data_IF_922253130084
#
_entry.id   IF_922253130084
#
_cell.length_a   1.000
_cell.length_b   1.000
_cell.length_c   1.000
_cell.angle_alpha   90.00
_cell.angle_beta   90.00
_cell.angle_gamma   90.00
#
_symmetry.space_group_name_H-M   'P 1'
#
loop_
_entity.id
_entity.type
_entity.pdbx_description
1 polymer ?
#
# COMPACT_ATOMS: atom_id res chain seq x y z
N UNK A 1 21.92 19.28 -36.26
CA UNK A 1 21.83 17.44 -36.39
C UNK A 1 20.11 17.31 -35.85
N UNK A 2 19.66 16.56 -36.78
CA UNK A 2 17.97 16.47 -37.09
C UNK A 2 18.08 15.22 -36.45
N UNK A 3 17.61 14.68 -34.74
CA UNK A 3 17.68 13.30 -34.88
C UNK A 3 16.00 12.94 -34.90
N UNK A 4 16.03 12.56 -36.36
CA UNK A 4 14.57 11.87 -36.52
C UNK A 4 14.67 10.82 -35.82
N UNK A 5 13.51 11.06 -34.60
CA UNK A 5 13.48 9.72 -34.07
C UNK A 5 12.01 8.56 -34.69
N UNK A 6 12.51 7.81 -35.09
CA UNK A 6 11.85 6.59 -35.45
C UNK A 6 10.86 5.56 -34.54
N UNK A 7 9.57 5.91 -34.23
CA UNK A 7 8.69 4.80 -33.29
C UNK A 7 9.01 3.56 -33.62
N UNK A 8 10.08 2.60 -32.64
CA UNK A 8 9.86 1.27 -32.69
C UNK A 8 8.79 0.15 -32.06
N UNK A 9 7.98 0.16 -32.58
CA UNK A 9 6.29 -0.98 -32.25
C UNK A 9 6.83 -2.06 -31.79
N UNK A 10 7.72 -2.74 -32.75
CA UNK A 10 8.34 -3.94 -32.94
C UNK A 10 8.52 -4.47 -31.36
N UNK A 11 9.34 -3.17 -30.77
CA UNK A 11 9.34 -3.86 -29.08
C UNK A 11 7.90 -4.78 -28.65
N UNK A 12 7.08 -3.89 -28.58
CA UNK A 12 5.95 -4.29 -27.83
C UNK A 12 5.42 -6.07 -28.37
N UNK A 13 5.36 -6.31 -29.71
CA UNK A 13 5.18 -7.51 -30.10
C UNK A 13 6.43 -7.86 -29.86
N UNK A 14 7.69 -8.38 -30.03
CA UNK A 14 8.48 -9.39 -29.41
C UNK A 14 8.79 -9.17 -28.40
N UNK A 15 8.51 -8.48 -27.30
CA UNK A 15 8.22 -8.69 -25.80
C UNK A 15 7.10 -9.09 -24.77
N UNK A 16 5.66 -9.29 -26.19
CA UNK A 16 4.76 -9.23 -25.54
C UNK A 16 4.82 -10.35 -24.45
N UNK A 17 5.15 -11.64 -24.32
CA UNK A 17 5.15 -12.45 -22.59
C UNK A 17 5.53 -11.90 -21.79
N UNK A 18 6.29 -10.79 -21.90
CA UNK A 18 6.71 -10.64 -20.77
C UNK A 18 5.90 -9.30 -20.25
N UNK A 19 5.40 -8.81 -21.45
CA UNK A 19 4.26 -7.07 -20.95
C UNK A 19 3.01 -8.12 -20.16
N UNK A 20 2.49 -9.36 -20.74
CA UNK A 20 1.94 -10.08 -20.21
C UNK A 20 2.22 -11.03 -18.72
N UNK A 21 3.22 -11.16 -18.46
CA UNK A 21 4.00 -11.82 -17.14
C UNK A 21 3.42 -10.38 -16.16
N UNK A 22 4.40 -9.28 -16.47
CA UNK A 22 4.36 -7.96 -15.87
C UNK A 22 2.83 -7.59 -15.36
N UNK A 23 1.92 -7.41 -16.55
CA UNK A 23 0.47 -7.60 -15.99
C UNK A 23 -0.01 -8.52 -14.67
N UNK A 24 0.27 -9.63 -14.85
CA UNK A 24 -0.20 -10.58 -14.56
C UNK A 24 0.41 -10.48 -12.59
N UNK A 25 1.68 -9.93 -12.79
CA UNK A 25 2.38 -9.69 -11.32
C UNK A 25 1.72 -8.14 -10.57
N UNK A 26 1.08 -7.01 -11.45
CA UNK A 26 0.42 -5.83 -11.21
C UNK A 26 -0.69 -6.27 -10.41
N UNK A 27 -1.82 -7.04 -11.33
CA UNK A 27 -3.14 -7.53 -10.55
C UNK A 27 -2.45 -8.51 -9.81
N UNK A 28 -2.24 -9.38 -9.01
CA UNK A 28 -2.53 -10.52 -8.02
C UNK A 28 -1.12 -9.64 -6.55
N UNK A 29 -0.58 -8.85 -6.96
CA UNK A 29 0.28 -8.02 -6.04
C UNK A 29 -0.49 -6.77 -5.62
N UNK A 30 -1.33 -5.91 -6.36
CA UNK A 30 -2.29 -5.19 -6.24
C UNK A 30 -3.65 -5.79 -5.09
N UNK A 31 -4.27 -6.78 -5.71
CA UNK A 31 -4.89 -7.76 -5.12
C UNK A 31 -5.28 -8.47 -3.83
N UNK A 32 -3.58 -8.99 -3.38
CA UNK A 32 -3.09 -8.95 -2.02
C UNK A 32 -2.49 -7.77 -1.17
N UNK A 33 -1.85 -6.91 -1.84
CA UNK A 33 -2.05 -5.56 -1.10
C UNK A 33 -3.31 -4.94 -0.80
N UNK A 34 -4.28 -5.08 -1.49
CA UNK A 34 -5.47 -4.34 -1.41
C UNK A 34 -5.99 -4.97 0.17
N UNK A 35 -5.99 -6.12 0.23
CA UNK A 35 -6.63 -6.94 1.01
C UNK A 35 -5.90 -6.88 2.05
N UNK A 36 -4.64 -6.56 1.94
CA UNK A 36 -3.78 -6.68 3.79
C UNK A 36 -4.02 -5.42 4.06
N UNK A 37 -4.43 -4.51 2.98
CA UNK A 37 -4.54 -2.87 3.82
C UNK A 37 -6.24 -3.13 4.00
N UNK A 38 -7.13 -3.78 3.96
CA UNK A 38 -8.01 -3.81 4.46
C UNK A 38 -8.17 -4.24 5.61
N UNK A 39 -7.65 -5.65 5.89
CA UNK A 39 -7.56 -6.05 7.01
C UNK A 39 -7.05 -5.39 8.37
N UNK A 40 -5.93 -4.58 7.84
CA UNK A 40 -5.36 -3.07 8.79
C UNK A 40 -5.78 -2.36 9.42
N UNK A 41 -6.30 -1.74 8.06
CA UNK A 41 -7.49 -0.62 7.80
C UNK A 41 -8.30 -0.96 9.05
N UNK A 42 -9.19 -2.25 8.20
CA UNK A 42 -10.58 -2.44 9.30
C UNK A 42 -9.77 -2.17 11.41
N UNK A 43 -8.87 -3.10 11.78
CA UNK A 43 -8.10 -3.32 12.52
C UNK A 43 -7.97 -1.72 13.59
N UNK A 44 -7.41 -1.28 12.36
CA UNK A 44 -7.18 0.32 13.00
C UNK A 44 -8.32 1.19 13.58
N UNK A 45 -9.31 0.96 12.48
CA UNK A 45 -10.71 1.27 12.69
C UNK A 45 -11.15 0.95 13.45
N UNK A 46 -11.10 -0.23 13.98
CA UNK A 46 -12.07 -0.71 15.09
C UNK A 46 -11.35 -0.22 16.79
N UNK A 47 -9.75 -0.39 16.80
CA UNK A 47 -9.00 -0.15 17.87
C UNK A 47 -9.46 1.54 18.31
N UNK A 48 -9.68 2.67 17.29
CA UNK A 48 -10.27 4.10 17.51
C UNK A 48 -11.29 4.26 17.86
N UNK A 49 -12.19 3.35 17.20
CA UNK A 49 -13.73 3.10 17.56
C UNK A 49 -13.62 3.17 18.97
N UNK A 50 -13.06 1.77 19.48
CA UNK A 50 -13.30 1.40 21.29
C UNK A 50 -12.76 2.48 22.35
N UNK A 51 -12.22 3.36 21.52
CA UNK A 51 -12.10 4.60 22.65
C UNK A 51 -10.62 4.20 23.36
N UNK A 52 -10.04 2.94 23.52
CA UNK A 52 -8.60 2.79 24.45
C UNK A 52 -7.77 4.02 24.59
N UNK A 53 -7.75 4.86 25.90
CA UNK A 53 -6.33 5.89 25.90
C UNK A 53 -4.94 5.69 25.40
N UNK A 54 -5.17 4.43 25.53
CA UNK A 54 -3.31 4.19 25.19
C UNK A 54 -3.06 3.86 23.62
N UNK A 55 -4.14 2.69 23.10
CA UNK A 55 -4.37 2.44 21.57
C UNK A 55 -4.78 3.18 20.67
N UNK A 56 -5.25 4.20 21.31
CA UNK A 56 -6.16 5.57 20.26
C UNK A 56 -4.88 6.24 19.58
N UNK A 57 -3.94 7.02 20.70
CA UNK A 57 -2.76 7.35 19.89
C UNK A 57 -1.89 6.69 19.07
N UNK A 58 -1.62 5.55 19.23
CA UNK A 58 -0.96 5.00 18.62
C UNK A 58 -1.50 4.52 16.74
N UNK A 59 -2.40 4.28 17.02
CA UNK A 59 -3.31 3.58 15.71
C UNK A 59 -3.31 5.47 14.81
N UNK A 60 -3.51 6.58 15.92
CA UNK A 60 -3.66 7.70 15.27
C UNK A 60 -2.24 8.29 14.57
N UNK A 61 -1.13 8.10 15.21
CA UNK A 61 0.12 7.87 14.48
C UNK A 61 0.31 7.18 13.55
N UNK A 62 0.23 5.82 14.15
CA UNK A 62 0.09 4.89 12.73
C UNK A 62 -0.48 5.60 11.10
N UNK A 63 -1.62 6.00 10.95
CA UNK A 63 -2.57 6.14 10.22
C UNK A 63 -2.25 8.05 9.53
N UNK A 64 -1.18 8.39 10.48
CA UNK A 64 -0.93 10.06 10.05
C UNK A 64 0.64 9.38 9.57
N UNK A 65 1.50 8.49 9.97
CA UNK A 65 2.98 8.51 9.11
C UNK A 65 2.39 7.61 7.70
N UNK A 66 1.24 6.70 7.59
CA UNK A 66 1.15 6.23 6.67
C UNK A 66 0.63 6.59 5.45
N UNK A 67 0.38 8.14 5.08
CA UNK A 67 -0.55 9.03 4.68
C UNK A 67 0.38 10.22 4.08
N UNK A 68 1.23 10.30 5.39
CA UNK A 68 2.21 11.49 5.06
C UNK A 68 3.45 11.27 3.92
N UNK A 69 3.93 9.96 3.90
CA UNK A 69 5.00 9.35 3.79
C UNK A 69 4.48 8.92 2.30
N UNK A 70 5.14 9.47 1.21
CA UNK A 70 4.97 8.85 -0.33
C UNK A 70 5.38 7.20 -0.07
N UNK A 71 4.26 6.52 -0.71
CA UNK A 71 4.62 5.17 -1.15
C UNK A 71 6.24 4.33 -1.42
N UNK A 72 6.67 5.37 -2.78
CA UNK A 72 7.92 5.07 -3.54
C UNK A 72 8.82 5.50 -2.35
N UNK A 73 8.61 6.50 -1.23
CA UNK A 73 9.80 6.89 -0.80
C UNK A 73 9.88 5.18 0.71
N UNK A 74 8.65 5.05 1.09
CA UNK A 74 8.06 4.41 2.34
C UNK A 74 8.89 2.98 1.32
N UNK A 75 8.72 2.34 0.34
CA UNK A 75 9.28 1.38 -0.17
C UNK A 75 10.61 1.23 -0.22
N UNK A 76 11.60 2.26 -0.65
CA UNK A 76 13.05 2.51 -0.74
C UNK A 76 13.52 2.46 0.92
N UNK A 77 12.45 2.97 2.47
CA UNK A 77 12.86 2.69 3.48
C UNK A 77 12.71 1.26 3.74
N UNK A 78 11.63 0.48 3.34
CA UNK A 78 11.15 -0.66 3.48
C UNK A 78 12.17 -2.09 3.04
N UNK A 79 12.33 -1.78 1.84
CA UNK A 79 13.30 -2.58 1.15
C UNK A 79 14.95 -2.42 1.53
N UNK A 80 15.53 -1.12 1.32
CA UNK A 80 16.86 -0.90 1.65
C UNK A 80 17.38 -0.67 2.94
N UNK A 81 15.99 0.22 4.02
CA UNK A 81 16.54 0.91 5.01
C UNK A 81 16.46 -0.32 6.38
N UNK A 82 15.15 -0.68 6.52
CA UNK A 82 14.31 -1.00 7.76
C UNK A 82 15.16 -2.61 7.49
N UNK A 83 14.80 -3.38 6.24
CA UNK A 83 15.13 -4.44 5.78
C UNK A 83 17.07 -4.84 6.03
N UNK A 84 17.88 -4.39 5.59
CA UNK A 84 19.48 -4.04 5.94
C UNK A 84 19.53 -3.52 7.93
N UNK A 85 18.99 -2.85 8.30
CA UNK A 85 19.26 -2.67 9.30
C UNK A 85 18.58 -3.86 10.36
N UNK A 86 17.66 -4.68 9.95
CA UNK A 86 17.15 -5.65 10.09
C UNK A 86 18.08 -7.19 9.91
N UNK A 87 18.98 -6.99 9.16
CA UNK A 87 19.38 -8.32 9.19
C UNK A 87 18.52 -8.72 7.59
N UNK A 88 17.54 -8.53 7.49
CA UNK A 88 16.14 -9.49 6.24
C UNK A 88 16.30 -8.85 5.17
N UNK A 89 16.84 -10.26 4.53
CA UNK A 89 16.47 -10.24 3.00
C UNK A 89 14.68 -10.13 2.20
N UNK A 90 14.50 -9.33 1.87
CA UNK A 90 12.66 -9.02 1.77
C UNK A 90 13.36 -9.40 0.38
N UNK A 91 12.55 -10.18 -0.59
CA UNK A 91 12.78 -9.97 -2.24
C UNK A 91 11.41 -8.72 -2.48
N UNK A 92 11.52 -7.95 -3.83
CA UNK A 92 10.56 -7.18 -4.54
C UNK A 92 9.50 -6.98 -3.92
N UNK A 93 8.91 -8.32 -4.29
CA UNK A 93 7.40 -8.92 -4.07
C UNK A 93 6.76 -8.36 -2.15
N UNK A 94 7.95 -8.91 -1.54
CA UNK A 94 7.69 -8.92 -0.08
C UNK A 94 7.40 -7.24 0.37
N UNK A 95 8.52 -6.71 -0.08
CA UNK A 95 8.57 -5.07 -0.25
C UNK A 95 7.48 -4.01 -0.09
N UNK A 96 6.91 -4.26 -1.48
CA UNK A 96 5.65 -3.80 -2.35
C UNK A 96 4.64 -4.02 -1.19
N UNK A 97 4.50 -5.69 -0.66
CA UNK A 97 2.90 -5.95 -0.33
C UNK A 97 3.20 -5.39 1.03
N UNK A 98 4.08 -5.18 1.82
CA UNK A 98 4.80 -4.63 3.14
C UNK A 98 4.36 -2.67 3.17
N UNK A 99 4.86 -2.20 1.87
CA UNK A 99 4.18 -0.98 1.80
C UNK A 99 2.94 -0.71 1.15
N UNK A 100 2.08 -1.55 0.71
CA UNK A 100 0.97 -1.53 0.07
C UNK A 100 -0.31 -1.65 1.22
N UNK A 101 -0.03 -2.87 2.06
CA UNK A 101 -0.46 -3.06 3.36
C UNK A 101 -0.34 -2.33 4.20
N UNK A 102 0.81 -1.69 4.49
CA UNK A 102 0.64 -0.45 5.64
C UNK A 102 0.31 1.32 4.96
N UNK A 103 1.01 1.12 4.32
CA UNK A 103 0.48 2.59 3.47
C UNK A 103 -1.30 2.64 3.21
N UNK A 104 -1.88 1.67 2.11
CA UNK A 104 -3.14 1.60 1.94
C UNK A 104 -4.31 1.26 3.30
N UNK A 105 -3.38 0.64 4.26
CA UNK A 105 -4.17 0.70 5.42
C UNK A 105 -4.44 1.59 6.42
N UNK A 106 -3.27 2.77 5.94
CA UNK A 106 -4.08 4.16 7.03
C UNK A 106 -4.76 4.79 6.18
N UNK A 107 -5.00 4.44 4.67
CA UNK A 107 -6.27 4.94 4.02
C UNK A 107 -7.50 4.27 4.24
N UNK A 108 -7.53 2.86 4.17
CA UNK A 108 -8.46 1.92 4.85
C UNK A 108 -9.04 2.61 6.11
N UNK A 109 -8.05 2.71 7.04
CA UNK A 109 -8.26 3.19 8.10
C UNK A 109 -9.62 4.20 8.14
N UNK A 110 -9.12 5.49 7.59
CA UNK A 110 -10.15 6.63 7.43
C UNK A 110 -10.98 6.75 6.66
N UNK A 111 -11.11 5.75 5.59
CA UNK A 111 -12.05 5.09 4.84
C UNK A 111 -13.08 4.18 5.55
N UNK A 112 -12.57 3.54 6.38
CA UNK A 112 -14.05 2.39 7.37
C UNK A 112 -14.24 3.52 8.47
N UNK A 113 -13.63 4.21 9.20
CA UNK A 113 -14.06 5.49 10.51
C UNK A 113 -15.03 6.29 9.73
N UNK A 114 -14.73 6.55 8.53
CA UNK A 114 -15.71 7.93 7.51
C UNK A 114 -16.99 7.14 7.85
N UNK A 115 -17.45 5.73 7.11
CA UNK A 115 -18.22 4.92 7.02
C UNK A 115 -18.62 4.29 7.60
N UNK A 116 -18.49 4.24 9.16
CA UNK A 116 -18.92 4.07 10.26
C UNK A 116 -20.19 5.37 10.45
N UNK A 117 -19.25 6.33 10.74
CA UNK A 117 -19.86 7.65 11.72
C UNK A 117 -20.38 8.55 10.83
N UNK A 118 -20.94 7.70 9.01
CA UNK A 118 -21.87 8.28 8.35
C UNK A 118 -23.09 7.69 9.00
N UNK A 119 -23.21 6.52 9.44
CA UNK A 119 -24.81 6.26 10.14
C UNK A 119 -24.96 6.99 11.18
N UNK A 120 -26.49 6.93 11.19
CA UNK A 120 -26.58 7.93 11.72
C UNK A 120 -27.18 7.39 13.55
N UNK A 121 -26.60 7.84 14.79
CA UNK A 121 -26.48 7.30 15.86
C UNK A 121 -27.69 6.45 16.50
N UNK A 122 -28.76 6.18 15.72
CA UNK A 122 -30.16 5.79 16.04
C UNK A 122 -29.91 4.02 15.46
N UNK A 123 -29.31 4.22 14.30
CA UNK A 123 -29.51 3.10 13.71
C UNK A 123 -28.51 1.95 14.04
N UNK A 124 -27.77 2.37 14.57
CA UNK A 124 -26.52 1.61 15.74
C UNK A 124 -26.31 1.13 17.21
#
# INVERSE_FOLDING_TARGET
>A
MNVAYNFQWSIITDNWKVLVAGVWIDIWVSLLGFLLACVLGLATTLVRLAGNVVLAPLTFVYVQVARAIPPYVMLLWVHFGLATLLGLKLTPVQSILAVLAFTGGGYAAEVFRAGILAVERGQV
#
